data_IF_350305560780
#
_entry.id   IF_350305560780
#
_cell.length_a   1.000
_cell.length_b   1.000
_cell.length_c   1.000
_cell.angle_alpha   90.00
_cell.angle_beta   90.00
_cell.angle_gamma   90.00
#
_symmetry.space_group_name_H-M   'P 1'
#
loop_
_entity.id
_entity.type
_entity.pdbx_description
1 polymer ?
#
# COMPACT_ATOMS: atom_id res chain seq x y z
N UNK A 1 -7.19 -12.52 26.95
CA UNK A 1 -6.81 -11.41 25.90
C UNK A 1 -5.88 -10.78 26.49
N UNK A 2 -4.50 -10.68 25.40
CA UNK A 2 -3.54 -9.86 26.49
C UNK A 2 -3.93 -8.18 26.34
N UNK A 3 -3.53 -7.22 27.48
CA UNK A 3 -3.45 -6.23 27.30
C UNK A 3 -2.31 -5.60 26.20
N UNK A 4 -2.70 -4.56 25.19
CA UNK A 4 -2.08 -4.29 24.56
C UNK A 4 -1.54 -2.49 25.29
N UNK A 5 -0.54 -2.21 24.78
CA UNK A 5 0.40 -1.22 24.98
C UNK A 5 -0.64 0.56 24.42
N UNK A 6 -0.98 1.15 24.47
CA UNK A 6 -1.11 2.11 24.52
C UNK A 6 -0.16 2.82 23.31
N UNK A 7 0.99 2.47 23.33
CA UNK A 7 2.22 2.85 22.16
C UNK A 7 1.74 1.62 20.78
N UNK A 8 0.95 0.31 20.90
CA UNK A 8 1.07 -0.34 20.13
C UNK A 8 -0.02 -0.21 19.77
N UNK A 9 -1.02 0.26 20.01
CA UNK A 9 -2.71 0.55 19.62
C UNK A 9 -2.24 2.16 18.52
N UNK A 10 -1.03 2.56 18.64
CA UNK A 10 -1.27 3.99 18.21
C UNK A 10 -0.51 3.40 16.67
N UNK A 11 0.76 2.49 17.33
CA UNK A 11 1.44 2.15 16.40
C UNK A 11 0.36 1.58 15.40
N UNK A 12 -0.76 0.31 15.45
CA UNK A 12 -1.39 -0.16 14.76
C UNK A 12 -2.16 0.84 14.44
N UNK A 13 -2.33 1.79 14.47
CA UNK A 13 -3.52 2.97 13.52
C UNK A 13 -2.39 3.77 12.86
N UNK A 14 -1.33 4.05 12.70
CA UNK A 14 -0.27 4.51 12.04
C UNK A 14 -0.18 3.50 11.02
N UNK A 15 -0.50 1.96 11.17
CA UNK A 15 0.03 1.16 9.87
C UNK A 15 -1.25 0.95 9.23
N UNK A 16 -2.68 1.24 9.90
CA UNK A 16 -3.94 1.03 8.87
C UNK A 16 -4.21 2.17 8.38
N UNK A 17 -3.50 3.26 8.77
CA UNK A 17 -3.75 4.54 7.56
C UNK A 17 -2.47 4.60 6.62
N UNK A 18 -1.68 4.33 6.62
CA UNK A 18 -0.40 4.13 5.08
C UNK A 18 -0.67 2.40 4.76
N UNK A 19 -1.36 1.43 4.95
CA UNK A 19 -2.13 0.25 4.27
C UNK A 19 -3.40 1.36 3.79
N UNK A 20 -4.02 1.67 4.35
CA UNK A 20 -5.16 2.63 3.25
C UNK A 20 -4.69 3.58 2.50
N UNK A 21 -4.01 4.48 2.63
CA UNK A 21 -3.14 5.32 1.45
C UNK A 21 -3.02 4.50 0.69
N UNK A 22 -1.91 3.36 0.82
CA UNK A 22 -1.38 2.40 -0.36
C UNK A 22 -2.16 1.76 -1.34
N UNK A 23 -3.11 1.33 -0.39
CA UNK A 23 -4.58 0.44 -1.43
C UNK A 23 -5.03 1.78 -1.91
N UNK A 24 -5.25 2.66 -1.34
CA UNK A 24 -6.12 3.59 -2.36
C UNK A 24 -5.59 4.44 -3.65
N UNK A 25 -4.22 4.71 -3.36
CA UNK A 25 -3.31 5.20 -4.49
C UNK A 25 -2.88 3.65 -5.55
N UNK A 26 -3.10 2.20 -5.36
CA UNK A 26 -3.37 1.36 -6.49
C UNK A 26 -4.83 1.26 -7.19
N UNK A 27 -5.93 1.50 -6.04
CA UNK A 27 -6.99 1.65 -6.48
C UNK A 27 -7.16 2.70 -7.94
N UNK A 28 -6.17 3.89 -7.71
CA UNK A 28 -5.94 4.90 -8.73
C UNK A 28 -5.21 4.53 -9.52
N UNK A 29 -4.07 3.83 -9.53
CA UNK A 29 -3.35 3.80 -10.40
C UNK A 29 -4.20 2.29 -11.15
N UNK A 30 -5.39 1.23 -11.04
CA UNK A 30 -5.91 0.52 -12.01
C UNK A 30 -6.54 1.47 -12.73
N UNK A 31 -7.56 2.10 -11.90
CA UNK A 31 -9.05 2.97 -12.60
C UNK A 31 -8.29 4.04 -13.28
N UNK A 32 -7.37 4.72 -13.48
CA UNK A 32 -7.21 5.35 -14.34
C UNK A 32 -6.58 4.60 -15.75
N UNK A 33 -6.41 3.62 -16.24
CA UNK A 33 -6.10 2.21 -17.27
C UNK A 33 -7.58 2.11 -17.64
N UNK A 34 -8.48 1.86 -16.61
CA UNK A 34 -9.71 1.00 -16.89
C UNK A 34 -11.04 2.20 -17.83
N UNK A 35 -10.54 3.32 -17.48
CA UNK A 35 -12.00 4.58 -17.31
C UNK A 35 -12.51 4.34 -16.25
N UNK A 36 -12.55 3.58 -15.16
CA UNK A 36 -13.17 3.46 -13.80
C UNK A 36 -12.90 4.23 -13.29
N UNK A 37 -14.31 3.91 -12.07
CA UNK A 37 -13.95 4.79 -10.88
C UNK A 37 -13.33 4.42 -9.87
N UNK A 38 -12.12 5.27 -9.08
CA UNK A 38 -11.21 4.74 -8.36
C UNK A 38 -11.89 4.13 -7.34
N UNK A 39 -13.14 5.14 -6.66
CA UNK A 39 -13.45 4.60 -5.28
C UNK A 39 -14.59 3.09 -5.57
N UNK A 40 -15.17 2.85 -6.67
CA UNK A 40 -15.57 1.44 -6.79
C UNK A 40 -14.53 0.46 -6.69
N UNK A 41 -13.14 0.60 -7.24
CA UNK A 41 -11.90 -0.41 -6.94
C UNK A 41 -11.75 -0.07 -5.68
N UNK A 42 -11.56 0.53 -5.25
CA UNK A 42 -10.78 0.77 -3.37
C UNK A 42 -12.02 0.32 -3.07
N UNK A 43 -12.85 0.49 -2.94
CA UNK A 43 -14.17 -0.47 -1.86
C UNK A 43 -14.24 -1.85 -1.82
N UNK A 44 -13.29 -2.66 -3.01
CA UNK A 44 -13.60 -3.92 -3.04
C UNK A 44 -12.77 -5.05 -2.90
N UNK A 45 -12.83 -5.75 -2.20
CA UNK A 45 -11.53 -6.44 -1.23
C UNK A 45 -10.36 -6.97 -2.46
N UNK A 46 -9.47 -6.62 -2.20
CA UNK A 46 -8.13 -7.06 -3.00
C UNK A 46 -8.01 -6.84 -4.48
N UNK A 47 -9.16 -5.90 -5.10
CA UNK A 47 -9.41 -5.19 -5.80
C UNK A 47 -8.48 -4.16 -6.35
N UNK A 48 -7.82 -3.16 -5.68
CA UNK A 48 -6.84 -2.44 -5.78
C UNK A 48 -5.78 -2.71 -6.21
N UNK A 49 -4.78 -3.87 -5.75
CA UNK A 49 -3.98 -4.52 -6.06
C UNK A 49 -3.86 -5.65 -7.01
N UNK A 50 -5.06 -6.20 -7.72
CA UNK A 50 -5.47 -6.91 -8.58
C UNK A 50 -5.17 -6.00 -9.84
N UNK A 51 -5.93 -4.50 -9.63
CA UNK A 51 -6.27 -3.55 -11.06
C UNK A 51 -4.93 -2.95 -11.00
N UNK A 52 -4.32 -2.71 -10.18
CA UNK A 52 -2.62 -2.14 -10.19
C UNK A 52 -1.74 -2.75 -10.71
N UNK A 53 -1.80 -4.25 -10.69
CA UNK A 53 -0.90 -5.44 -11.57
C UNK A 53 -1.31 -5.88 -12.48
N UNK A 54 -2.91 -5.55 -13.18
CA UNK A 54 -2.83 -5.27 -14.48
C UNK A 54 -2.31 -4.16 -15.17
N UNK A 55 -2.43 -2.48 -14.54
CA UNK A 55 -2.19 -1.81 -15.20
C UNK A 55 -0.50 -1.42 -15.34
N UNK A 56 0.41 -2.06 -14.41
CA UNK A 56 1.70 -1.77 -14.26
C UNK A 56 2.25 -2.34 -15.68
N UNK A 57 2.30 -3.51 -16.18
CA UNK A 57 2.75 -3.98 -17.98
C UNK A 57 2.81 -2.94 -18.90
N UNK A 58 1.71 -1.72 -18.53
CA UNK A 58 1.37 -0.41 -19.37
C UNK A 58 2.12 0.64 -18.95
N UNK A 59 2.93 1.26 -17.99
CA UNK A 59 3.55 1.64 -17.53
C UNK A 59 4.90 2.47 -18.31
N UNK A 60 4.99 3.41 -18.69
CA UNK A 60 6.01 4.05 -19.73
C UNK A 60 7.57 2.78 -19.51
N UNK A 61 8.17 2.72 -20.77
CA UNK A 61 8.78 1.77 -21.33
C UNK A 61 10.55 2.13 -19.89
N UNK A 62 10.68 3.27 -19.46
CA UNK A 62 12.03 3.97 -19.20
C UNK A 62 11.80 3.44 -17.41
N UNK A 63 10.31 3.08 -16.80
CA UNK A 63 9.86 3.39 -15.35
C UNK A 63 9.57 1.82 -15.33
N UNK A 64 8.97 1.23 -16.51
CA UNK A 64 7.96 -0.13 -16.05
C UNK A 64 8.70 -1.13 -15.59
N UNK A 65 9.80 -1.29 -15.21
CA UNK A 65 10.17 -2.41 -14.84
C UNK A 65 10.10 -1.93 -13.29
N UNK A 66 10.59 -1.12 -12.56
CA UNK A 66 10.51 -0.24 -11.13
C UNK A 66 8.87 -0.34 -10.58
N UNK A 67 8.19 0.32 -11.78
CA UNK A 67 6.81 -0.02 -11.46
C UNK A 67 6.15 -1.36 -11.44
N UNK A 68 6.03 -2.43 -11.86
CA UNK A 68 5.86 -3.46 -11.52
C UNK A 68 6.58 -4.08 -10.12
N UNK A 69 7.88 -3.79 -10.38
CA UNK A 69 8.86 -3.90 -8.62
C UNK A 69 7.99 -3.47 -7.35
N UNK A 70 7.30 -2.32 -7.61
CA UNK A 70 7.10 -1.52 -6.72
C UNK A 70 5.26 -1.94 -6.46
N UNK A 71 4.65 -2.18 -7.42
CA UNK A 71 3.35 -3.10 -7.22
C UNK A 71 3.43 -4.29 -6.70
N UNK A 72 4.32 -5.57 -7.14
CA UNK A 72 4.73 -6.32 -6.00
C UNK A 72 5.38 -6.36 -4.56
N UNK A 73 6.48 -5.23 -4.64
CA UNK A 73 6.41 -4.64 -3.48
C UNK A 73 5.46 -4.60 -2.42
N UNK A 74 4.19 -3.35 -2.85
CA UNK A 74 2.82 -3.29 -2.00
C UNK A 74 2.46 -4.52 -1.80
N UNK A 75 2.17 -5.49 -2.58
CA UNK A 75 1.67 -7.06 -2.13
C UNK A 75 2.35 -7.39 -1.35
N UNK A 76 3.93 -7.24 -1.06
CA UNK A 76 4.12 -7.92 0.19
C UNK A 76 3.73 -7.37 1.33
N UNK A 77 4.24 -6.30 1.39
CA UNK A 77 4.08 -5.14 2.59
C UNK A 77 2.74 -4.95 3.10
N UNK A 78 1.52 -4.89 1.93
CA UNK A 78 -0.02 -5.20 2.70
C UNK A 78 -0.09 -6.68 2.79
N UNK A 79 0.37 -7.74 2.58
CA UNK A 79 0.50 -9.26 3.15
C UNK A 79 1.08 -9.39 4.61
N UNK A 80 2.72 -8.45 4.76
CA UNK A 80 2.95 -8.16 5.86
C UNK A 80 2.22 -7.59 7.25
N UNK A 81 1.41 -6.24 7.14
CA UNK A 81 0.97 -5.82 7.68
C UNK A 81 -0.62 -6.50 8.34
N UNK A 82 -1.30 -7.23 7.39
CA UNK A 82 -1.97 -7.80 7.55
C UNK A 82 -1.67 -9.38 8.55
N UNK A 83 -0.89 -10.05 8.42
CA UNK A 83 0.04 -10.66 9.36
C UNK A 83 0.22 -10.41 10.58
N UNK A 84 0.74 -9.08 10.50
CA UNK A 84 1.35 -8.38 11.82
C UNK A 84 0.14 -8.38 12.69
N UNK A 85 -1.00 -7.94 12.45
CA UNK A 85 -2.17 -7.79 12.98
C UNK A 85 -2.96 -8.79 13.46
N UNK A 86 -2.76 -9.88 12.54
CA UNK A 86 -3.42 -11.12 12.98
C UNK A 86 -2.66 -11.75 14.38
N UNK A 87 -1.43 -11.42 14.09
CA UNK A 87 -0.38 -11.77 14.86
C UNK A 87 -0.70 -11.53 16.75
N UNK A 88 -1.29 -10.23 17.29
CA UNK A 88 -2.27 -9.56 17.89
C UNK A 88 -2.91 -10.76 18.38
N UNK A 89 -3.64 -11.63 18.00
CA UNK A 89 -4.56 -12.68 18.48
C UNK A 89 -4.08 -13.78 18.80
N UNK A 90 -2.99 -14.31 18.36
CA UNK A 90 -2.27 -15.61 18.43
C UNK A 90 -1.62 -15.62 19.67
N UNK A 91 -1.70 -16.58 20.42
CA UNK A 91 -1.53 -17.18 21.71
C UNK A 91 0.06 -17.61 21.42
N UNK A 92 0.89 -16.64 21.78
CA UNK A 92 2.99 -16.71 21.24
C UNK A 92 3.49 -15.68 20.53
N UNK A 93 3.15 -14.89 19.96
CA UNK A 93 3.42 -14.08 19.04
C UNK A 93 3.86 -12.89 19.81
N UNK A 94 5.22 -12.36 19.41
CA UNK A 94 5.76 -11.10 20.42
C UNK A 94 5.65 -10.17 18.66
N UNK A 95 4.48 -8.98 18.98
CA UNK A 95 4.72 -8.39 17.58
C UNK A 95 4.24 -6.82 18.96
N UNK A 96 4.99 -6.13 18.70
CA UNK A 96 5.07 -4.71 19.46
C UNK A 96 4.91 -3.63 18.56
N UNK A 97 5.08 -2.37 19.16
CA UNK A 97 5.02 -1.16 18.27
C UNK A 97 6.19 -0.56 17.07
N UNK A 98 7.19 -1.27 17.72
CA UNK A 98 8.42 -1.34 16.61
C UNK A 98 8.23 -2.18 15.32
N UNK A 99 7.53 -2.98 15.84
CA UNK A 99 7.20 -3.81 14.27
C UNK A 99 6.50 -3.43 13.42
N UNK A 100 5.51 -2.58 13.95
CA UNK A 100 4.28 -1.98 13.57
C UNK A 100 4.51 -0.42 12.77
N UNK A 101 5.78 -0.30 12.80
CA UNK A 101 5.95 1.75 12.76
C UNK A 101 7.52 1.14 11.77
N UNK A 102 7.95 -0.29 11.80
CA UNK A 102 8.20 -0.91 10.60
C UNK A 102 7.82 -1.00 9.35
N UNK A 103 7.23 -1.85 9.25
CA UNK A 103 5.93 -2.22 8.39
C UNK A 103 5.66 -0.38 7.61
N UNK A 104 4.69 0.35 8.70
CA UNK A 104 3.91 1.41 8.41
C UNK A 104 5.10 2.02 7.33
N UNK A 105 6.83 1.85 7.55
CA UNK A 105 7.41 3.10 6.96
C UNK A 105 7.95 2.25 6.07
N UNK A 106 7.90 1.32 5.71
CA UNK A 106 7.95 0.18 4.27
C UNK A 106 6.58 0.68 3.40
N UNK A 107 5.64 0.77 3.39
CA UNK A 107 4.13 1.09 3.18
C UNK A 107 4.06 2.65 2.30
N UNK A 108 4.77 3.53 3.65
CA UNK A 108 4.84 5.23 3.14
C UNK A 108 5.80 5.23 1.67
N UNK A 109 7.05 4.68 2.26
CA UNK A 109 8.48 4.61 1.30
C UNK A 109 7.84 4.31 -0.03
N UNK A 110 6.84 2.91 -0.14
CA UNK A 110 6.61 2.21 -1.71
C UNK A 110 5.68 3.45 -1.99
N UNK A 111 4.76 4.25 -1.26
CA UNK A 111 3.31 5.26 -1.50
C UNK A 111 4.41 6.15 -2.34
N UNK A 112 5.31 6.63 -1.69
CA UNK A 112 5.80 8.09 -1.94
C UNK A 112 6.63 7.46 -3.22
N UNK A 113 7.09 6.03 -3.53
CA UNK A 113 8.65 5.92 -5.13
C UNK A 113 6.97 5.72 -6.01
N UNK A 114 6.08 4.92 -5.56
CA UNK A 114 4.59 5.71 -6.62
C UNK A 114 4.31 6.19 -7.54
N UNK A 115 4.23 7.53 -5.91
CA UNK A 115 3.59 9.14 -6.14
C UNK A 115 4.68 9.46 -7.15
N UNK A 116 5.68 9.46 -6.96
CA UNK A 116 7.22 10.07 -7.57
C UNK A 116 7.11 9.89 -9.32
N UNK A 117 6.87 8.45 -9.38
CA UNK A 117 6.81 7.69 -10.54
C UNK A 117 5.58 8.39 -11.59
N UNK A 118 4.17 8.52 -10.72
CA UNK A 118 3.42 8.91 -11.43
C UNK A 118 2.92 10.79 -12.02
N UNK A 119 3.56 11.48 -10.98
CA UNK A 119 4.50 12.69 -11.01
C UNK A 119 5.17 12.72 -12.44
N UNK A 120 6.28 12.14 -12.47
CA UNK A 120 7.24 12.34 -13.51
C UNK A 120 6.58 12.29 -14.95
N UNK A 121 5.40 11.55 -14.91
CA UNK A 121 4.52 10.92 -16.09
C UNK A 121 3.70 12.12 -16.40
N UNK A 122 3.27 12.65 -15.46
CA UNK A 122 2.39 13.87 -15.85
C UNK A 122 2.84 15.13 -14.96
N UNK A 123 4.16 15.31 -16.03
CA UNK A 123 4.28 17.18 -15.29
C UNK A 123 3.01 18.07 -15.63
N UNK A 124 2.77 18.45 -14.37
CA UNK A 124 1.61 19.79 -14.34
C UNK A 124 1.95 21.20 -15.82
N UNK A 125 0.96 21.36 -16.46
CA UNK A 125 1.39 22.15 -17.10
C UNK A 125 2.08 23.55 -16.63
N UNK A 126 3.60 23.15 -16.87
CA UNK A 126 3.93 25.40 -16.54
C UNK A 126 3.25 26.00 -16.61
N UNK A 127 2.46 26.58 -16.01
CA UNK A 127 1.85 28.08 -16.07
C UNK A 127 2.40 29.46 -16.82
#
# INVERSE_FOLDING_TARGET
MRRLTDGTVLAVGRLTLAATELEHLLARIGAGRAGGDPTAVFTAAGEPLRAAREAAPFAPPEHRAEFVGLVEAAANYLAQSQRAVRALWSTGSVVDAATFDEISGLLLRCRDRLHALLDERDPAPTA
#
